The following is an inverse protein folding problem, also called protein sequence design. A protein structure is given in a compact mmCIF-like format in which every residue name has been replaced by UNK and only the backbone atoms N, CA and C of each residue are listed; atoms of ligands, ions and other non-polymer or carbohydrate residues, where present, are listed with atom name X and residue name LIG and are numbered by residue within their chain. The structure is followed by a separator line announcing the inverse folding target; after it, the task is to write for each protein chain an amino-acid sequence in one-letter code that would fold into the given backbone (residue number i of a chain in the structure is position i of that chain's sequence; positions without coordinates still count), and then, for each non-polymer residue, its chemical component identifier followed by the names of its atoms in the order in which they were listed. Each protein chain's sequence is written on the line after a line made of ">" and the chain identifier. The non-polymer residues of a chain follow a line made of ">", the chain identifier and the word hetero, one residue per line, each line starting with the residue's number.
data_IF_612644737847
#
_entry.id   IF_612644737847
#
_cell.length_a   1.000
_cell.length_b   1.000
_cell.length_c   1.000
_cell.angle_alpha   90.00
_cell.angle_beta   90.00
_cell.angle_gamma   90.00
#
_symmetry.space_group_name_H-M   'P 1'
#
loop_
_entity.id
_entity.type
_entity.pdbx_description
1 polymer ?
#
# COMPACT_ATOMS: atom_id res chain seq x y z
N UNK A 1 10.14 -20.44 -6.64
CA UNK A 1 11.24 -20.72 -7.86
C UNK A 1 12.09 -19.50 -7.87
N UNK A 2 12.22 -18.86 -6.81
CA UNK A 2 13.12 -17.69 -6.18
C UNK A 2 14.26 -18.64 -5.91
N UNK A 3 15.43 -19.69 -6.65
CA UNK A 3 16.09 -19.75 -6.55
C UNK A 3 17.53 -18.76 -6.75
N UNK A 4 17.30 -17.71 -7.27
CA UNK A 4 18.65 -17.20 -7.67
C UNK A 4 18.84 -16.00 -6.80
N UNK A 5 19.98 -16.53 -6.13
CA UNK A 5 21.10 -15.53 -5.45
C UNK A 5 21.41 -14.48 -6.56
N UNK A 6 21.31 -13.77 -6.93
CA UNK A 6 22.20 -12.57 -7.66
C UNK A 6 23.33 -12.05 -7.25
N UNK A 7 24.56 -12.84 -7.11
CA UNK A 7 25.60 -12.42 -6.33
C UNK A 7 26.27 -10.98 -6.95
N UNK A 8 25.56 -10.43 -7.83
CA UNK A 8 25.81 -9.26 -8.30
C UNK A 8 25.84 -8.44 -7.25
N UNK A 9 27.03 -7.74 -6.87
CA UNK A 9 27.18 -6.63 -5.45
C UNK A 9 26.28 -5.74 -5.99
N UNK A 10 26.95 -5.34 -7.42
CA UNK A 10 25.93 -4.42 -7.82
C UNK A 10 24.25 -4.34 -7.81
N UNK A 11 23.69 -5.39 -7.72
CA UNK A 11 22.33 -5.62 -7.93
C UNK A 11 21.96 -4.85 -6.70
N UNK A 12 22.41 -6.25 -6.08
CA UNK A 12 22.62 -5.49 -4.32
C UNK A 12 22.69 -4.44 -3.41
N UNK A 13 23.45 -3.61 -4.37
CA UNK A 13 24.08 -2.22 -3.95
C UNK A 13 22.76 -1.41 -4.40
N UNK A 14 22.61 -1.30 -5.92
CA UNK A 14 21.50 -0.32 -5.67
C UNK A 14 20.22 -0.33 -5.96
N UNK A 15 19.77 -1.96 -5.20
CA UNK A 15 18.29 -2.00 -5.23
C UNK A 15 18.37 -1.44 -3.69
N UNK A 16 19.17 -1.75 -2.86
CA UNK A 16 19.09 -1.60 -1.66
C UNK A 16 18.86 0.19 -1.41
N UNK A 17 19.85 0.34 -2.40
CA UNK A 17 19.83 2.33 -2.30
C UNK A 17 18.30 2.59 -3.24
N UNK A 18 17.60 2.08 -3.64
CA UNK A 18 16.76 2.58 -4.60
C UNK A 18 15.00 1.87 -4.06
N UNK A 19 15.31 1.16 -3.16
CA UNK A 19 14.02 0.65 -2.66
C UNK A 19 13.24 1.93 -1.39
N UNK A 20 14.59 2.82 -0.55
CA UNK A 20 13.89 3.94 0.61
C UNK A 20 13.02 5.00 -0.57
N UNK A 21 13.99 5.48 -1.75
CA UNK A 21 13.24 6.25 -2.82
C UNK A 21 12.00 5.86 -3.25
N UNK A 22 11.90 4.58 -3.90
CA UNK A 22 10.63 4.00 -4.27
C UNK A 22 9.43 4.25 -2.94
N UNK A 23 9.72 3.93 -1.83
CA UNK A 23 9.09 4.10 -0.67
C UNK A 23 8.44 4.96 -0.65
N UNK A 24 9.62 6.61 -0.20
CA UNK A 24 9.31 7.90 -0.21
C UNK A 24 8.19 8.09 -1.75
N UNK A 25 8.59 7.57 -2.48
CA UNK A 25 7.62 8.77 -3.92
C UNK A 25 6.41 8.10 -3.56
N UNK A 26 6.04 6.33 -3.18
CA UNK A 26 5.17 6.46 -3.33
C UNK A 26 4.24 6.88 -2.26
N UNK A 27 5.19 7.08 -0.77
CA UNK A 27 4.16 7.80 0.16
C UNK A 27 3.65 9.13 -0.18
N UNK A 28 4.60 10.15 -1.53
CA UNK A 28 4.10 11.60 -2.17
C UNK A 28 2.75 10.80 -2.78
N UNK A 29 2.99 10.35 -3.60
CA UNK A 29 2.18 9.44 -4.56
C UNK A 29 -0.07 9.36 -4.22
N UNK A 30 0.44 8.86 -2.58
CA UNK A 30 -0.89 8.66 -1.72
C UNK A 30 -0.82 9.73 -1.25
N UNK A 31 -0.04 10.75 -0.64
CA UNK A 31 -0.69 12.17 0.28
C UNK A 31 -1.17 13.12 -1.05
N UNK A 32 -0.74 13.12 -1.88
CA UNK A 32 -0.89 14.18 -3.37
C UNK A 32 -1.98 13.79 -3.69
N UNK A 33 -2.70 12.40 -3.74
CA UNK A 33 -3.27 11.71 -4.98
C UNK A 33 -4.85 12.41 -5.26
N UNK A 34 -4.97 13.54 -4.59
CA UNK A 34 -5.74 14.50 -4.41
C UNK A 34 -5.69 15.77 -5.23
N UNK A 35 -4.37 16.24 -5.62
CA UNK A 35 -4.18 16.93 -5.80
C UNK A 35 -3.19 17.32 -7.28
N UNK A 36 -2.64 16.01 -7.61
CA UNK A 36 -2.22 15.58 -8.85
C UNK A 36 -2.38 13.93 -9.67
N UNK A 37 -1.85 13.80 -10.62
CA UNK A 37 -2.31 12.20 -11.43
C UNK A 37 -1.24 11.50 -10.08
N UNK A 38 -2.14 10.42 -9.95
CA UNK A 38 -1.99 9.63 -8.98
C UNK A 38 -2.96 8.88 -7.64
N UNK A 39 -2.57 8.64 -6.69
CA UNK A 39 -3.63 8.24 -5.64
C UNK A 39 -3.48 6.62 -4.98
N UNK A 40 -4.09 6.11 -4.26
CA UNK A 40 -4.04 4.77 -2.98
C UNK A 40 -3.25 4.10 -4.19
N UNK A 41 -3.86 3.63 -5.28
CA UNK A 41 -3.77 2.70 -5.86
C UNK A 41 -2.09 2.44 -6.74
N UNK A 42 -1.88 3.60 -7.21
CA UNK A 42 -0.58 3.85 -7.92
C UNK A 42 0.18 3.72 -6.79
N UNK A 43 0.38 4.25 -5.69
CA UNK A 43 1.17 4.20 -4.53
C UNK A 43 1.30 3.05 -3.63
N UNK A 44 0.30 2.38 -4.17
CA UNK A 44 0.27 1.14 -3.77
C UNK A 44 1.28 -0.09 -4.30
N UNK A 45 0.76 -0.11 -6.08
CA UNK A 45 1.57 -0.56 -6.53
C UNK A 45 3.28 0.10 -6.47
N UNK A 46 3.67 0.64 -6.11
CA UNK A 46 4.97 1.35 -5.95
C UNK A 46 5.83 0.47 -4.62
N UNK A 47 4.83 0.78 -3.63
CA UNK A 47 4.82 -0.25 -2.79
C UNK A 47 5.06 -1.49 -2.73
N UNK A 48 4.42 -2.24 -3.06
CA UNK A 48 4.55 -3.63 -3.37
C UNK A 48 6.00 -3.59 -4.50
N UNK A 49 5.66 -2.94 -5.58
CA UNK A 49 7.50 -3.05 -6.02
C UNK A 49 8.61 -2.86 -5.74
N UNK A 50 8.36 -2.21 -4.39
CA UNK A 50 9.43 -2.07 -3.15
C UNK A 50 10.25 -3.43 -2.94
N UNK A 51 9.31 -4.22 -2.20
CA UNK A 51 9.16 -5.19 -2.12
C UNK A 51 9.20 -6.68 -2.94
N UNK A 52 9.03 -6.63 -3.98
CA UNK A 52 9.02 -7.52 -5.24
C UNK A 52 11.07 -7.00 -5.23
N UNK A 53 11.37 -6.12 -5.89
CA UNK A 53 12.68 -5.56 -5.81
C UNK A 53 13.14 -6.33 -5.03
N UNK A 54 13.25 -6.59 -3.40
CA UNK A 54 13.76 -7.37 -2.64
C UNK A 54 13.44 -8.28 -2.76
N UNK A 55 12.33 -9.14 -3.00
CA UNK A 55 12.53 -10.78 -3.12
C UNK A 55 13.14 -11.04 -4.36
N UNK A 56 13.12 -10.37 -5.24
CA UNK A 56 14.17 -10.81 -6.27
C UNK A 56 15.37 -10.87 -6.08
N UNK A 57 16.26 -9.39 -5.44
CA UNK A 57 17.80 -9.73 -5.03
C UNK A 57 18.19 -10.19 -3.89
N UNK A 58 17.59 -10.30 -2.63
CA UNK A 58 17.71 -11.23 -1.42
C UNK A 58 17.20 -12.63 -1.33
N UNK A 59 16.45 -12.88 -2.65
CA UNK A 59 15.83 -14.13 -2.39
C UNK A 59 14.58 -14.16 -1.16
N UNK A 60 13.64 -15.44 -1.32
CA UNK A 60 12.55 -15.78 -0.98
C UNK A 60 12.84 -15.68 1.13
N UNK A 61 13.59 -16.45 1.26
CA UNK A 61 14.73 -16.40 3.13
C UNK A 61 14.70 -15.40 3.62
N UNK A 62 15.29 -14.75 2.89
CA UNK A 62 16.23 -13.23 3.56
C UNK A 62 15.09 -12.23 3.90
N UNK A 63 14.21 -12.40 2.24
CA UNK A 63 13.01 -11.03 2.15
C UNK A 63 12.08 -11.67 2.88
N UNK A 64 11.47 -12.70 3.38
CA UNK A 64 10.36 -12.82 4.23
C UNK A 64 10.92 -13.11 5.63
N UNK A 65 11.29 -12.99 6.13
CA UNK A 65 12.58 -11.91 7.46
C UNK A 65 11.95 -10.69 7.65
N UNK A 66 12.19 -10.15 6.47
CA UNK A 66 12.11 -8.50 6.23
C UNK A 66 10.89 -7.73 6.63
N UNK A 67 9.80 -8.78 5.33
CA UNK A 67 8.34 -8.66 4.96
C UNK A 67 7.84 -10.02 4.41
N UNK A 68 7.10 -10.11 5.81
CA UNK A 68 6.50 -11.39 5.63
C UNK A 68 5.46 -11.87 4.74
N UNK A 69 4.84 -12.71 4.41
CA UNK A 69 3.16 -12.40 3.13
C UNK A 69 2.30 -12.41 4.37
N UNK A 70 2.30 -12.97 5.50
CA UNK A 70 1.28 -12.54 6.77
C UNK A 70 1.06 -11.00 7.05
N UNK A 71 2.28 -10.75 6.95
CA UNK A 71 2.39 -9.11 7.13
C UNK A 71 1.40 -8.60 5.70
N UNK A 72 1.80 -8.98 4.68
CA UNK A 72 1.50 -8.39 3.17
C UNK A 72 -0.10 -8.55 3.18
N UNK A 73 -0.71 -9.74 3.95
CA UNK A 73 -2.20 -10.06 4.07
C UNK A 73 -2.90 -9.60 5.30
N UNK A 74 -2.13 -8.97 5.96
CA UNK A 74 -2.51 -8.01 7.55
C UNK A 74 -2.55 -6.75 6.87
N UNK A 75 -1.75 -6.14 6.23
CA UNK A 75 -1.31 -4.85 5.16
C UNK A 75 -2.86 -4.64 4.22
N UNK A 76 -3.34 -5.58 3.48
CA UNK A 76 -4.45 -5.92 2.31
C UNK A 76 -5.46 -5.88 2.97
N UNK A 77 -5.80 -6.56 3.59
CA UNK A 77 -6.99 -6.79 4.99
C UNK A 77 -7.62 -5.64 5.69
N UNK A 78 -6.52 -4.70 6.17
CA UNK A 78 -6.33 -3.58 7.06
C UNK A 78 -6.70 -2.58 6.06
N UNK A 79 -6.08 -2.43 4.59
CA UNK A 79 -6.72 -1.03 3.99
C UNK A 79 -7.72 -1.34 3.11
N UNK A 80 -8.51 -2.87 2.94
CA UNK A 80 -9.48 -2.89 2.85
C UNK A 80 -10.65 -2.45 4.05
N UNK A 81 -10.47 -2.71 5.22
CA UNK A 81 -11.08 -2.51 6.06
C UNK A 81 -11.31 -0.89 6.73
N UNK A 82 -10.08 -0.15 6.05
CA UNK A 82 -10.32 1.60 6.30
C UNK A 82 -11.02 1.71 5.35
N UNK A 83 -11.16 1.08 3.74
CA UNK A 83 -11.75 1.64 2.71
C UNK A 83 -14.08 1.59 3.32
N UNK A 84 -13.80 0.31 3.91
CA UNK A 84 -15.36 -0.36 4.14
C UNK A 84 -15.71 0.56 4.82
N UNK A 85 -15.21 0.99 5.87
CA UNK A 85 -15.36 1.48 7.34
C UNK A 85 -15.58 3.38 6.86
N UNK A 86 -14.51 4.10 5.98
CA UNK A 86 -14.35 4.79 5.23
C UNK A 86 -15.90 5.19 4.45
N UNK A 87 -16.56 4.37 3.95
CA UNK A 87 -17.37 4.13 3.03
C UNK A 87 -19.17 4.11 4.29
N UNK A 88 -18.48 2.81 5.30
CA UNK A 88 -20.13 3.40 6.14
C UNK A 88 -19.90 4.07 7.40
N UNK A 89 -19.01 4.54 8.03
CA UNK A 89 -19.51 5.25 8.85
C UNK A 89 -19.69 6.76 8.59
N UNK A 90 -19.45 7.58 7.52
CA UNK A 90 -21.07 8.14 6.94
C UNK A 90 -22.39 8.11 7.35
N UNK A 91 -22.60 6.62 6.73
CA UNK A 91 -23.91 6.21 6.82
C UNK A 91 -24.67 6.31 8.10
N UNK A 92 -23.86 5.79 9.52
CA UNK A 92 -24.32 6.14 10.39
C UNK A 92 -24.39 7.28 11.08
N UNK A 93 -23.80 8.44 10.27
CA UNK A 93 -24.11 9.41 10.61
C UNK A 93 -25.44 10.23 9.50
N UNK A 94 -26.28 9.61 8.66
CA UNK A 94 -27.34 10.29 8.00
C UNK A 94 -26.65 10.96 6.76
N UNK A 95 -25.20 10.17 6.36
CA UNK A 95 -25.19 10.44 5.00
C UNK A 95 -25.19 9.52 4.17
N UNK A 96 -24.56 9.06 2.88
CA UNK A 96 -24.55 8.19 1.80
C UNK A 96 -23.19 7.35 2.21
N UNK A 97 -23.35 6.31 1.61
CA UNK A 97 -22.08 5.88 1.51
C UNK A 97 -20.69 6.17 0.80
N UNK A 98 -19.56 6.24 1.84
CA UNK A 98 -18.65 7.46 1.45
C UNK A 98 -18.82 8.71 1.18
N UNK A 99 -20.09 9.58 1.93
CA UNK A 99 -19.85 10.87 1.80
C UNK A 99 -19.09 11.35 3.12
N UNK A 100 -17.75 11.39 2.36
CA UNK A 100 -16.72 12.22 3.19
C UNK A 100 -17.58 13.52 3.89
N UNK A 101 -18.43 14.31 3.44
CA UNK A 101 -19.17 15.47 4.51
C UNK A 101 -19.76 15.13 5.94
N UNK A 102 -20.24 13.81 5.93
CA UNK A 102 -20.75 13.00 7.11
C UNK A 102 -20.05 12.28 8.15
N UNK A 103 -18.54 12.36 7.95
CA UNK A 103 -17.54 12.00 8.67
C UNK A 103 -17.72 12.66 9.71
N UNK A 104 -17.51 12.17 11.01
CA UNK A 104 -17.68 12.40 12.47
C UNK A 104 -15.93 12.81 13.06
N UNK A 105 -15.78 13.78 12.31
CA UNK A 105 -14.51 14.36 12.73
C UNK A 105 -14.58 15.89 13.01
N UNK A 106 -15.09 15.88 13.71
CA UNK A 106 -15.41 17.43 14.92
C UNK A 106 -14.29 19.00 14.92
N UNK A 107 -13.47 18.67 14.46
CA UNK A 107 -12.53 19.37 14.39
C UNK A 107 -11.92 19.90 12.90
N UNK A 108 -12.73 19.44 11.76
CA UNK A 108 -12.66 19.57 10.39
C UNK A 108 -13.70 19.46 9.41
N UNK A 109 -14.26 20.61 9.03
CA UNK A 109 -15.35 21.00 7.79
C UNK A 109 -15.41 21.38 6.56
N UNK A 110 -16.48 20.91 6.11
CA UNK A 110 -16.28 21.78 5.06
C UNK A 110 -15.84 20.92 3.69
N UNK A 111 -14.81 21.61 2.79
CA UNK A 111 -13.68 20.63 1.88
C UNK A 111 -12.40 20.12 2.52
N UNK A 112 -12.20 20.83 3.16
CA UNK A 112 -10.86 19.93 4.33
C UNK A 112 -11.25 18.42 4.98
N UNK A 113 -12.62 18.82 5.18
CA UNK A 113 -13.47 17.47 5.86
C UNK A 113 -13.51 16.34 4.46
N UNK A 114 -13.79 16.69 3.30
CA UNK A 114 -13.59 15.74 2.06
C UNK A 114 -12.64 15.46 1.50
N UNK A 115 -11.12 16.62 1.85
CA UNK A 115 -10.09 15.67 1.12
C UNK A 115 -9.80 14.71 2.47
N UNK A 116 -9.83 15.22 3.83
CA UNK A 116 -9.44 13.88 4.53
C UNK A 116 -9.70 13.13 4.42
N UNK A 117 -11.47 12.67 4.26
CA UNK A 117 -11.62 11.62 3.60
C UNK A 117 -11.51 10.80 2.45
N UNK A 118 -10.94 11.75 1.52
CA UNK A 118 -10.21 11.41 0.27
C UNK A 118 -8.82 10.62 0.57
N UNK A 119 -7.79 11.20 1.69
CA UNK A 119 -6.83 10.49 1.61
C UNK A 119 -7.34 9.04 2.43
N UNK A 120 -8.09 9.74 3.32
CA UNK A 120 -8.63 8.47 4.38
C UNK A 120 -8.37 6.56 3.79
N UNK A 121 -9.64 7.28 2.49
CA UNK A 121 -9.50 6.24 1.26
C UNK A 121 -8.61 6.14 0.17
N UNK A 122 -7.52 6.54 0.00
CA UNK A 122 -6.49 6.57 -1.22
C UNK A 122 -5.63 5.71 0.12
N UNK A 123 -5.59 6.07 1.23
CA UNK A 123 -3.99 5.09 2.25
C UNK A 123 -4.54 3.63 2.32
N UNK A 124 -6.11 3.80 2.34
CA UNK A 124 -6.75 2.45 2.79
C UNK A 124 -6.71 1.42 1.20
N UNK A 125 -6.86 1.76 -0.04
CA UNK A 125 -6.79 1.46 -1.28
C UNK A 125 -5.19 1.49 -1.55
N UNK A 126 -4.46 2.31 -1.33
CA UNK A 126 -3.06 1.42 -1.34
C UNK A 126 -2.19 0.59 -0.21
N UNK A 127 -3.07 0.49 0.76
CA UNK A 127 -2.32 -1.06 1.55
C UNK A 127 -3.25 -1.76 1.10
N UNK A 128 -4.60 -1.67 0.43
CA UNK A 128 -5.14 -2.84 0.28
C UNK A 128 -4.61 -3.38 -1.63
N UNK A 129 -4.19 -2.64 -2.17
CA UNK A 129 -3.31 -3.06 -3.11
C UNK A 129 -1.80 -3.19 -2.98
N UNK A 130 -1.01 -2.87 -2.01
CA UNK A 130 0.25 -3.15 -1.29
C UNK A 130 0.35 -4.53 -1.74
N UNK A 131 -0.34 -5.02 -0.05
CA UNK A 131 -0.42 -6.32 0.38
C UNK A 131 -0.84 -7.22 -0.48
N UNK A 132 -1.89 -6.96 -1.34
CA UNK A 132 -2.43 -7.74 -2.59
C UNK A 132 -1.68 -8.36 -3.74
N UNK A 133 -1.02 -7.06 -4.13
CA UNK A 133 -0.06 -7.68 -5.12
C UNK A 133 1.31 -8.00 -5.17
N UNK A 134 1.85 -7.83 -3.45
CA UNK A 134 2.93 -8.58 -2.87
C UNK A 134 2.84 -10.42 -2.83
N UNK A 135 1.57 -10.43 -2.26
CA UNK A 135 0.72 -11.55 -2.05
C UNK A 135 0.12 -12.33 -3.60
N UNK A 136 0.12 -11.79 -4.52
CA UNK A 136 -0.54 -12.67 -6.02
C UNK A 136 1.46 -12.69 -6.39
N UNK A 137 2.22 -11.91 -6.56
CA UNK A 137 3.54 -12.41 -6.53
C UNK A 137 4.24 -13.50 -5.98
N UNK A 138 4.01 -13.72 -4.91
CA UNK A 138 4.67 -14.73 -3.43
C UNK A 138 3.76 -15.66 -4.55
N UNK A 139 2.44 -16.02 -4.72
CA UNK A 139 1.77 -17.10 -5.37
C UNK A 139 2.37 -17.31 -6.50
N UNK A 140 2.60 -16.58 -7.81
CA UNK A 140 2.39 -16.59 -8.91
C UNK A 140 4.34 -17.04 -9.17
N UNK A 141 5.12 -17.16 -8.54
CA UNK A 141 6.46 -17.65 -7.89
C UNK A 141 6.70 -18.66 -7.28
N UNK A 142 5.10 -19.45 -7.17
CA UNK A 142 5.26 -20.89 -6.45
C UNK A 142 5.38 -20.54 -5.15
N UNK A 143 5.92 -19.71 -4.32
CA UNK A 143 6.12 -19.54 -3.08
C UNK A 143 4.77 -20.27 -2.29
N UNK A 144 4.77 -21.18 -1.52
CA UNK A 144 3.71 -21.61 -0.25
C UNK A 144 3.78 -21.25 1.04
N UNK A 145 3.31 -20.08 1.49
CA UNK A 145 3.51 -19.67 2.71
C UNK A 145 2.68 -19.59 4.04
#
# INVERSE_FOLDING_TARGET
>A
MIKLHYQSIIIQTVCSLLIPFIQLFALYVIIHGHYGPGGGFQGGVLLAVSVILQRLYLGAKISYRKFSPKLALALGATGMLIFGLAGVVPMAFGGAFLDYGSLPIFWVHGAELRALGILIVEVGIGLAVFGTLVLIFDNLVGERW
#
